data_IF_691494601938
#
_entry.id   IF_691494601938
#
_cell.length_a   1.000
_cell.length_b   1.000
_cell.length_c   1.000
_cell.angle_alpha   90.00
_cell.angle_beta   90.00
_cell.angle_gamma   90.00
#
_symmetry.space_group_name_H-M   'P 1'
#
loop_
_entity.id
_entity.type
_entity.pdbx_description
1 polymer ?
#
# COMPACT_ATOMS: atom_id res chain seq x y z
N UNK A 1 -5.76 16.50 17.78
CA UNK A 1 -4.88 15.66 18.58
C UNK A 1 -4.37 16.64 19.50
N UNK A 2 -4.17 16.77 20.36
CA UNK A 2 -3.07 18.02 21.22
C UNK A 2 -1.74 17.88 20.83
N UNK A 3 -1.31 18.91 20.31
CA UNK A 3 0.20 18.72 19.97
C UNK A 3 0.86 20.01 20.72
N UNK A 4 2.27 20.32 20.79
CA UNK A 4 3.18 21.53 20.79
C UNK A 4 2.67 22.58 20.05
N UNK A 5 2.10 22.23 18.61
CA UNK A 5 2.25 23.32 17.42
C UNK A 5 0.44 23.60 17.51
N UNK A 6 -0.35 23.46 18.29
CA UNK A 6 -1.65 23.73 18.29
C UNK A 6 -2.96 21.89 17.90
N UNK A 7 -3.62 21.80 17.77
CA UNK A 7 -4.82 21.00 17.79
C UNK A 7 -5.42 20.80 16.83
N UNK A 8 -4.70 20.05 15.76
CA UNK A 8 -5.03 19.73 14.37
C UNK A 8 -6.09 18.84 14.59
N UNK A 9 -7.12 19.51 13.81
CA UNK A 9 -8.33 18.28 13.42
C UNK A 9 -8.03 17.44 12.45
N UNK A 10 -8.33 16.13 12.83
CA UNK A 10 -8.28 14.87 11.70
C UNK A 10 -8.62 13.74 11.95
N UNK A 11 -9.51 13.49 10.45
CA UNK A 11 -9.89 12.09 10.20
C UNK A 11 -9.45 11.50 9.54
N UNK A 12 -9.62 10.03 9.74
CA UNK A 12 -9.77 8.40 9.11
C UNK A 12 -9.74 9.15 7.36
N UNK A 13 -9.60 8.37 6.33
CA UNK A 13 -9.79 8.60 4.72
C UNK A 13 -10.10 7.00 4.54
N UNK A 14 -11.65 6.58 3.49
CA UNK A 14 -12.21 8.15 3.65
C UNK A 14 -13.12 8.26 5.24
N UNK A 15 -13.63 9.19 5.01
CA UNK A 15 -14.08 9.71 6.34
C UNK A 15 -15.46 9.41 6.48
N UNK A 16 -15.91 8.58 7.63
CA UNK A 16 -17.16 7.94 7.49
C UNK A 16 -17.55 8.02 9.70
N UNK A 17 -18.19 8.76 9.43
CA UNK A 17 -18.58 9.19 10.96
C UNK A 17 -19.01 8.11 12.17
N UNK A 18 -19.19 7.02 11.40
CA UNK A 18 -19.53 5.93 12.41
C UNK A 18 -17.65 5.28 13.08
N UNK A 19 -17.16 5.85 12.56
CA UNK A 19 -15.38 5.36 12.40
C UNK A 19 -15.14 5.54 13.85
N UNK A 20 -15.20 4.76 14.93
CA UNK A 20 -14.56 4.96 16.13
C UNK A 20 -13.05 5.22 16.35
N UNK A 21 -11.87 4.75 15.02
CA UNK A 21 -10.52 5.01 15.24
C UNK A 21 -10.00 6.46 14.45
N UNK A 22 -8.97 6.57 15.35
CA UNK A 22 -8.65 7.75 15.27
C UNK A 22 -7.49 8.25 14.27
N UNK A 23 -7.41 8.90 13.50
CA UNK A 23 -6.24 9.18 12.40
C UNK A 23 -4.69 9.27 13.02
N UNK A 24 -4.54 8.95 14.05
CA UNK A 24 -2.95 9.31 14.99
C UNK A 24 -3.51 8.40 15.86
N UNK A 25 -2.32 8.03 16.54
CA UNK A 25 -2.28 7.33 17.35
C UNK A 25 -1.43 7.51 18.61
N UNK A 26 -0.64 7.48 19.74
CA UNK A 26 0.03 7.74 21.15
C UNK A 26 1.79 7.81 20.56
N UNK A 27 2.46 7.59 19.43
CA UNK A 27 3.05 7.71 18.93
C UNK A 27 3.55 8.74 18.27
N UNK A 28 2.58 9.51 17.39
CA UNK A 28 2.33 10.68 16.40
C UNK A 28 2.47 11.57 18.18
N UNK A 29 1.73 11.97 18.38
CA UNK A 29 1.56 12.55 19.87
C UNK A 29 2.77 12.59 20.64
N UNK A 30 3.64 11.37 20.93
CA UNK A 30 4.99 11.12 21.34
C UNK A 30 5.81 11.65 20.76
N UNK A 31 6.02 11.29 19.41
CA UNK A 31 7.13 12.14 18.55
C UNK A 31 6.99 13.88 18.75
N UNK A 32 5.45 14.14 18.24
CA UNK A 32 5.72 15.56 18.13
C UNK A 32 5.85 16.33 19.33
N UNK A 33 5.84 15.77 20.45
CA UNK A 33 6.14 16.20 21.99
C UNK A 33 7.58 16.58 21.40
N UNK A 34 8.17 15.39 21.72
CA UNK A 34 9.70 15.37 21.56
C UNK A 34 10.71 15.59 20.81
N UNK A 35 10.06 16.29 19.83
CA UNK A 35 10.36 17.06 18.93
C UNK A 35 10.42 18.52 19.24
N UNK A 36 9.60 19.28 20.03
CA UNK A 36 9.22 20.95 20.38
C UNK A 36 9.88 20.73 21.86
N UNK A 37 10.35 19.74 22.37
CA UNK A 37 10.79 19.55 24.06
C UNK A 37 12.44 20.13 23.53
N UNK A 38 13.10 19.64 22.08
CA UNK A 38 14.48 19.88 21.93
C UNK A 38 15.19 20.30 20.68
N UNK A 39 16.11 21.17 20.55
CA UNK A 39 16.49 21.66 19.70
C UNK A 39 16.78 20.80 18.43
N UNK A 40 15.62 20.99 17.51
CA UNK A 40 15.59 19.88 16.26
C UNK A 40 15.75 21.32 15.33
N UNK A 41 16.22 20.76 14.12
CA UNK A 41 16.45 22.34 12.64
C UNK A 41 15.41 21.88 11.82
N UNK A 42 13.75 22.01 12.49
CA UNK A 42 12.60 22.14 11.73
C UNK A 42 12.59 23.23 10.53
N UNK A 43 13.99 23.89 10.51
CA UNK A 43 13.60 25.05 9.37
C UNK A 43 14.61 24.39 8.37
N UNK A 44 15.48 23.05 8.48
CA UNK A 44 15.66 22.66 7.56
C UNK A 44 14.71 21.46 6.64
N UNK A 45 15.34 20.84 5.52
CA UNK A 45 14.68 19.30 5.22
C UNK A 45 14.31 18.41 6.07
N UNK A 46 12.82 18.85 6.24
CA UNK A 46 11.91 18.00 7.04
C UNK A 46 11.41 16.50 6.43
N UNK A 47 11.62 15.57 6.80
CA UNK A 47 11.05 14.66 5.94
C UNK A 47 10.63 13.93 6.70
N UNK A 48 9.08 13.33 6.10
CA UNK A 48 8.53 12.14 6.99
C UNK A 48 7.94 10.76 6.12
N UNK A 49 8.02 9.49 6.27
CA UNK A 49 7.65 8.39 5.64
C UNK A 49 7.15 7.72 6.79
N UNK A 50 6.14 7.29 5.97
CA UNK A 50 5.09 6.08 7.07
C UNK A 50 3.78 7.14 7.51
N UNK A 51 4.14 8.24 7.55
CA UNK A 51 2.63 8.93 7.94
C UNK A 51 1.06 8.44 7.45
N UNK A 52 0.30 7.63 8.35
CA UNK A 52 -0.95 7.14 7.43
C UNK A 52 -2.07 7.89 7.12
N UNK A 53 -2.02 9.05 7.63
CA UNK A 53 -3.00 10.02 7.57
C UNK A 53 -2.67 11.31 7.50
N UNK A 54 -1.34 11.80 7.71
CA UNK A 54 -0.63 13.37 7.39
C UNK A 54 -0.72 13.64 8.71
N UNK A 55 -0.94 13.20 10.40
CA UNK A 55 -1.23 13.96 11.42
C UNK A 55 0.05 14.29 11.26
N UNK A 56 1.52 13.63 11.35
CA UNK A 56 2.45 14.21 11.51
C UNK A 56 2.84 15.41 10.85
N UNK A 57 2.46 15.47 9.19
CA UNK A 57 2.84 16.47 8.36
C UNK A 57 1.64 17.76 8.65
N UNK A 58 0.78 17.48 8.94
CA UNK A 58 -0.40 18.33 9.30
C UNK A 58 0.16 19.28 10.76
N UNK A 59 0.65 18.69 11.49
CA UNK A 59 0.92 19.04 12.58
C UNK A 59 2.31 19.78 12.19
N UNK A 60 2.92 19.45 11.93
CA UNK A 60 4.35 20.19 11.06
C UNK A 60 4.26 21.16 9.54
N UNK A 61 2.77 21.25 9.22
CA UNK A 61 2.68 22.38 7.76
C UNK A 61 3.51 23.28 8.13
N UNK A 62 3.41 24.30 9.15
CA UNK A 62 4.48 25.35 9.25
C UNK A 62 5.80 25.43 8.88
N UNK A 63 6.33 23.97 8.98
CA UNK A 63 7.64 24.07 8.69
C UNK A 63 8.37 23.32 7.25
N UNK A 64 7.04 23.44 6.60
CA UNK A 64 6.62 22.55 4.99
C UNK A 64 7.59 21.47 4.71
N UNK A 65 7.01 20.05 5.49
CA UNK A 65 7.83 18.96 5.54
C UNK A 65 7.42 18.16 4.31
N UNK A 66 8.18 17.56 3.81
CA UNK A 66 8.13 16.41 2.52
C UNK A 66 7.48 15.23 2.95
N UNK A 67 5.80 14.35 2.35
CA UNK A 67 5.61 13.33 3.31
C UNK A 67 5.97 12.31 2.15
N UNK A 68 6.74 11.01 2.07
CA UNK A 68 6.76 10.33 1.51
C UNK A 68 6.09 8.57 1.84
N UNK A 69 5.31 8.67 0.65
CA UNK A 69 3.82 7.59 0.98
C UNK A 69 4.02 6.48 0.25
N UNK A 70 3.90 5.18 0.34
CA UNK A 70 3.31 3.98 -0.65
C UNK A 70 2.12 4.50 -1.20
N UNK A 71 1.11 4.90 -0.37
CA UNK A 71 -0.36 4.80 0.11
C UNK A 71 -1.17 5.84 -0.84
N UNK A 72 -2.13 5.73 -1.93
CA UNK A 72 -2.41 6.64 -2.66
C UNK A 72 -3.75 7.43 -1.34
N UNK A 73 -4.44 6.17 -0.97
CA UNK A 73 -5.10 6.83 0.05
C UNK A 73 -4.89 7.54 1.34
N UNK A 74 -3.30 7.40 1.74
CA UNK A 74 -2.88 8.10 2.66
C UNK A 74 -2.35 9.57 2.13
N UNK A 75 -2.11 9.74 1.01
CA UNK A 75 -1.70 11.06 0.27
C UNK A 75 -3.44 11.81 0.23
N UNK A 76 -4.35 11.05 -0.07
CA UNK A 76 -5.66 11.77 0.07
C UNK A 76 -6.11 12.19 1.58
N UNK A 77 -5.82 11.05 2.39
CA UNK A 77 -6.15 11.46 3.33
C UNK A 77 -5.55 12.72 4.11
N UNK A 78 -4.01 13.07 4.00
CA UNK A 78 -2.71 14.14 4.20
C UNK A 78 -4.12 15.55 3.42
N UNK A 79 -4.45 15.35 2.02
CA UNK A 79 -4.44 16.34 1.58
C UNK A 79 -5.63 16.99 2.61
N UNK A 80 -6.54 15.89 2.37
CA UNK A 80 -8.54 16.73 3.32
C UNK A 80 -7.75 16.69 4.81
N UNK A 81 -6.98 16.08 5.40
CA UNK A 81 -6.41 16.71 6.84
C UNK A 81 -5.80 18.26 6.69
N UNK A 82 -4.75 18.43 5.56
CA UNK A 82 -4.33 19.47 5.75
C UNK A 82 -5.24 20.86 5.09
N UNK A 83 -6.48 20.64 4.35
CA UNK A 83 -7.44 21.14 4.26
C UNK A 83 -8.33 21.88 5.47
N UNK A 84 -8.71 20.82 6.01
CA UNK A 84 -8.96 20.62 7.24
C UNK A 84 -9.11 21.66 8.27
N UNK A 85 -7.69 21.32 8.34
CA UNK A 85 -6.98 22.34 9.06
C UNK A 85 -6.33 23.92 8.63
N UNK A 86 -7.05 24.60 7.74
CA UNK A 86 -6.23 25.72 6.61
C UNK A 86 -4.80 25.69 5.75
N UNK A 87 -4.46 24.77 6.10
CA UNK A 87 -3.12 24.77 5.62
C UNK A 87 -3.66 24.92 4.19
N UNK A 88 -2.06 25.96 3.43
CA UNK A 88 -2.40 25.84 2.27
C UNK A 88 -1.96 25.16 1.38
N UNK A 89 -2.67 25.08 -0.23
CA UNK A 89 -1.75 24.34 -0.90
C UNK A 89 -0.21 23.88 -1.02
N UNK A 90 0.58 23.30 -1.06
CA UNK A 90 1.52 22.98 -1.49
C UNK A 90 2.80 23.57 -0.08
N UNK A 91 2.58 23.97 1.00
CA UNK A 91 2.72 23.71 1.87
C UNK A 91 3.21 22.35 2.39
N UNK A 92 2.60 21.70 2.39
CA UNK A 92 3.73 20.52 2.42
C UNK A 92 3.77 19.98 0.93
N UNK A 93 4.69 18.69 0.86
CA UNK A 93 5.15 18.18 -0.77
C UNK A 93 4.87 16.54 -0.18
N UNK A 94 4.33 16.65 -1.00
CA UNK A 94 3.52 15.18 -1.36
C UNK A 94 4.26 14.19 -2.32
N UNK A 95 5.22 13.75 -1.95
CA UNK A 95 5.94 12.33 -2.66
C UNK A 95 5.26 10.72 -2.43
N UNK A 96 5.43 10.52 -3.97
CA UNK A 96 5.59 8.86 -3.24
C UNK A 96 6.79 8.07 -3.47
N UNK A 97 6.44 6.57 -2.58
CA UNK A 97 8.07 5.87 -2.88
C UNK A 97 8.73 5.67 -4.53
N UNK A 98 7.85 6.06 -5.60
CA UNK A 98 8.42 5.90 -6.78
C UNK A 98 9.38 7.41 -7.16
N UNK A 99 8.82 8.24 -6.32
CA UNK A 99 9.80 10.00 -6.46
C UNK A 99 11.48 9.66 -6.01
N UNK A 100 12.22 10.54 -6.80
CA UNK A 100 13.41 10.88 -6.38
C UNK A 100 13.15 11.57 -4.98
N UNK A 101 13.87 10.86 -3.52
CA UNK A 101 14.06 12.03 -2.27
C UNK A 101 14.38 12.91 -2.47
N UNK A 102 14.46 13.95 -1.24
CA UNK A 102 15.08 15.39 -1.35
C UNK A 102 16.53 15.01 -1.53
N UNK A 103 17.81 15.32 -1.45
CA UNK A 103 18.86 15.80 -2.05
C UNK A 103 19.62 15.38 -0.43
N UNK A 104 19.15 16.08 0.47
CA UNK A 104 19.46 16.94 1.93
C UNK A 104 17.93 16.80 2.78
N UNK A 105 18.66 15.57 3.61
CA UNK A 105 17.71 15.49 4.51
C UNK A 105 18.16 16.12 6.31
N UNK A 106 17.40 16.96 7.03
CA UNK A 106 18.19 17.96 8.22
C UNK A 106 17.76 16.63 9.09
N UNK A 107 16.10 16.76 8.90
CA UNK A 107 14.97 15.98 9.71
C UNK A 107 14.45 14.68 9.13
N UNK A 108 14.73 13.11 9.64
CA UNK A 108 13.93 12.11 8.89
C UNK A 108 12.94 11.81 10.17
N UNK A 109 11.90 12.01 9.95
CA UNK A 109 10.83 10.93 10.67
C UNK A 109 10.44 10.12 10.42
N UNK A 110 10.45 8.69 11.10
CA UNK A 110 9.77 7.28 10.22
C UNK A 110 9.26 6.66 10.89
N UNK A 111 7.46 6.51 10.78
CA UNK A 111 6.44 6.30 11.27
C UNK A 111 6.82 4.70 10.69
N UNK A 112 7.17 3.88 11.70
CA UNK A 112 7.50 2.44 11.21
C UNK A 112 6.56 1.89 10.68
N UNK A 113 6.88 1.47 9.43
CA UNK A 113 5.94 0.53 8.47
C UNK A 113 5.21 -0.70 9.35
N UNK A 114 4.36 -1.71 9.05
CA UNK A 114 4.32 -3.00 9.17
C UNK A 114 4.89 -4.06 8.57
N UNK A 115 5.78 -3.29 7.36
CA UNK A 115 6.29 -4.35 6.62
C UNK A 115 7.86 -4.06 6.74
N UNK A 116 8.71 -4.53 7.16
CA UNK A 116 10.44 -4.55 7.31
C UNK A 116 10.57 -4.25 6.37
N UNK A 117 10.48 -5.20 4.69
CA UNK A 117 10.59 -5.40 3.94
C UNK A 117 10.23 -3.46 3.16
N UNK A 118 9.11 -2.33 3.17
CA UNK A 118 9.12 -1.33 3.18
C UNK A 118 9.89 -0.42 3.87
N UNK A 119 10.26 -0.83 4.89
CA UNK A 119 10.95 0.01 5.77
C UNK A 119 12.82 -0.13 5.46
N UNK A 120 12.76 -0.98 5.22
CA UNK A 120 14.68 -1.11 4.61
C UNK A 120 14.58 -0.80 3.24
N UNK A 121 13.80 -0.67 2.14
CA UNK A 121 13.83 0.17 0.81
C UNK A 121 13.36 1.85 1.22
N UNK A 122 12.79 2.21 2.16
CA UNK A 122 12.99 3.31 2.75
C UNK A 122 14.39 4.24 3.29
N UNK A 123 14.45 3.07 4.23
CA UNK A 123 15.55 3.60 4.59
C UNK A 123 17.10 3.65 3.44
N UNK A 124 17.07 2.69 2.84
CA UNK A 124 18.46 2.06 1.61
C UNK A 124 18.18 3.59 0.67
N UNK A 125 17.01 3.99 0.06
CA UNK A 125 16.59 5.23 -0.81
C UNK A 125 16.95 6.34 -0.24
N UNK A 126 16.67 6.50 1.24
CA UNK A 126 16.69 7.98 1.80
C UNK A 126 18.29 8.01 2.30
N UNK A 127 19.05 7.27 2.67
CA UNK A 127 20.42 7.09 3.62
C UNK A 127 21.33 7.64 2.66
N UNK A 128 21.60 7.95 1.42
CA UNK A 128 22.27 9.12 0.72
C UNK A 128 21.97 9.89 0.62
N UNK A 129 20.96 10.71 1.15
CA UNK A 129 20.37 12.15 1.62
C UNK A 129 20.35 12.37 3.01
N UNK A 130 20.89 11.98 4.22
CA UNK A 130 21.17 11.51 5.61
C UNK A 130 22.73 11.69 5.71
N UNK A 131 23.09 12.80 6.66
CA UNK A 131 24.44 13.28 6.84
C UNK A 131 24.48 13.20 8.32
N UNK A 132 25.73 13.51 8.82
CA UNK A 132 26.23 13.28 10.49
C UNK A 132 24.97 14.27 11.66
N UNK A 133 24.98 15.29 10.96
CA UNK A 133 24.04 16.22 11.91
C UNK A 133 22.32 15.76 11.67
N UNK A 134 22.12 14.96 10.56
CA UNK A 134 20.61 14.78 10.26
C UNK A 134 19.65 14.17 12.12
N UNK A 135 19.21 14.64 11.82
CA UNK A 135 18.24 14.31 12.92
C UNK A 135 17.14 13.13 12.59
N UNK A 136 17.27 11.90 13.13
CA UNK A 136 16.47 10.37 12.76
C UNK A 136 15.97 9.88 13.86
N UNK A 137 14.66 10.12 13.96
CA UNK A 137 13.78 9.79 14.87
C UNK A 137 12.55 9.15 14.29
N UNK A 138 12.74 7.30 14.57
CA UNK A 138 12.20 6.58 14.31
C UNK A 138 10.50 6.36 15.58
N UNK A 139 9.06 6.37 15.08
CA UNK A 139 7.82 6.46 16.01
C UNK A 139 7.18 5.39 15.76
N UNK A 140 6.49 4.15 16.94
CA UNK A 140 5.32 3.38 16.74
C UNK A 140 5.12 2.90 17.93
N UNK A 141 3.96 1.92 18.04
CA UNK A 141 3.23 1.45 18.59
C UNK A 141 4.53 0.43 19.23
N UNK A 142 4.83 -0.21 20.87
CA UNK A 142 5.62 -0.95 21.20
C UNK A 142 5.34 -2.15 20.47
N UNK A 143 4.30 -2.73 20.26
CA UNK A 143 4.34 -4.05 19.46
C UNK A 143 4.57 -3.39 17.80
N UNK A 144 5.00 -2.83 17.38
CA UNK A 144 5.32 -2.42 16.02
C UNK A 144 6.98 -2.36 15.65
N UNK A 145 7.90 -2.10 17.01
CA UNK A 145 9.04 -1.82 17.09
C UNK A 145 9.91 -3.13 17.81
N UNK A 146 10.17 -4.02 16.87
CA UNK A 146 11.16 -5.51 16.78
C UNK A 146 12.38 -4.95 16.94
N UNK A 147 13.06 -5.85 17.42
CA UNK A 147 14.57 -6.15 17.19
C UNK A 147 14.59 -5.94 15.59
N UNK A 148 14.45 -6.85 14.61
CA UNK A 148 14.53 -6.60 13.18
C UNK A 148 14.59 -4.90 12.76
N UNK A 149 13.47 -4.06 13.69
CA UNK A 149 13.62 -2.98 13.19
C UNK A 149 14.80 -1.81 13.72
N UNK A 150 14.85 -2.08 14.80
CA UNK A 150 16.47 -1.55 15.28
C UNK A 150 17.64 -1.99 14.47
N UNK A 151 17.59 -3.21 14.28
CA UNK A 151 18.66 -4.00 13.32
C UNK A 151 18.93 -2.98 11.77
N UNK A 152 17.80 -2.97 11.41
CA UNK A 152 17.74 -1.91 10.05
C UNK A 152 18.17 -0.52 9.97
N UNK A 153 17.49 -0.17 11.12
CA UNK A 153 18.51 1.46 11.27
C UNK A 153 19.54 1.47 11.53
N UNK A 154 20.17 0.35 12.40
CA UNK A 154 21.81 0.19 12.63
C UNK A 154 22.70 -0.26 11.50
N UNK A 155 22.00 -0.92 10.73
CA UNK A 155 22.97 -1.63 9.52
C UNK A 155 22.77 -0.69 8.12
N UNK A 156 21.64 0.52 8.44
CA UNK A 156 21.63 1.08 6.89
C UNK A 156 21.91 3.05 7.72
N UNK A 157 21.39 3.13 8.56
CA UNK A 157 21.41 4.67 8.78
C UNK A 157 22.75 5.13 10.22
N UNK A 158 22.87 3.80 11.21
CA UNK A 158 23.89 3.67 12.13
C UNK A 158 23.18 3.91 13.87
N UNK A 159 23.81 3.89 14.50
CA UNK A 159 23.74 3.49 15.98
C UNK A 159 22.08 3.78 16.43
N UNK A 160 21.30 2.95 17.04
CA UNK A 160 20.46 3.36 17.63
C UNK A 160 20.23 3.09 18.93
N UNK A 161 19.44 3.94 19.92
CA UNK A 161 18.60 3.69 21.20
C UNK A 161 17.23 4.09 21.57
N UNK A 162 16.55 3.59 22.04
CA UNK A 162 15.15 3.69 22.13
C UNK A 162 14.59 4.63 23.77
N UNK A 163 13.41 5.17 23.37
CA UNK A 163 12.78 6.28 24.64
C UNK A 163 12.09 5.16 25.32
N UNK A 164 11.76 5.32 26.60
CA UNK A 164 11.04 4.87 27.80
C UNK A 164 9.41 5.06 26.80
N UNK A 165 8.97 3.49 27.14
CA UNK A 165 7.76 3.69 26.36
C UNK A 165 6.36 4.50 27.02
N UNK A 166 5.66 5.17 26.77
CA UNK A 166 4.89 5.97 26.96
C UNK A 166 3.38 5.66 26.07
N UNK A 167 2.24 5.45 27.11
CA UNK A 167 1.17 5.24 26.14
C UNK A 167 1.21 3.76 25.22
N UNK A 168 1.91 2.91 25.91
CA UNK A 168 2.53 1.86 24.47
C UNK A 168 3.34 2.64 23.04
N UNK A 169 2.87 3.67 23.17
CA UNK A 169 4.40 4.00 21.78
C UNK A 169 5.83 4.36 22.06
N UNK A 170 6.86 4.24 21.65
CA UNK A 170 8.07 4.00 21.34
C UNK A 170 8.82 5.50 20.64
N UNK A 171 10.02 5.60 20.82
CA UNK A 171 10.79 6.54 20.05
C UNK A 171 11.89 5.37 19.69
N UNK A 172 12.63 5.50 18.47
CA UNK A 172 13.68 4.79 17.84
C UNK A 172 14.82 6.41 17.89
N UNK A 173 15.90 6.50 18.37
CA UNK A 173 16.75 7.49 18.12
C UNK A 173 18.37 6.82 17.45
N UNK A 174 18.11 7.18 16.20
CA UNK A 174 18.99 7.05 15.53
C UNK A 174 20.38 7.60 14.98
N UNK A 175 21.59 7.64 15.42
CA UNK A 175 22.58 8.43 15.35
C UNK A 175 23.24 8.17 13.88
N UNK A 176 23.24 8.99 12.50
CA UNK A 176 23.85 8.91 11.44
C UNK A 176 25.42 8.97 11.21
N UNK A 177 25.78 7.78 11.14
CA UNK A 177 27.34 7.01 10.04
C UNK A 177 26.82 7.74 8.86
N UNK A 178 27.36 8.64 8.58
CA UNK A 178 27.48 8.46 7.05
C UNK A 178 29.18 7.71 6.67
N UNK A 179 30.13 7.18 7.69
CA UNK A 179 30.95 6.45 7.08
C UNK A 179 30.73 4.78 7.09
N UNK A 180 29.48 4.40 7.62
CA UNK A 180 28.95 3.22 7.39
C UNK A 180 28.90 2.90 5.85
N UNK A 181 29.45 1.49 5.15
CA UNK A 181 29.10 0.89 4.11
C UNK A 181 27.53 0.03 4.20
N UNK A 182 26.89 0.57 3.21
CA UNK A 182 25.57 0.53 3.09
C UNK A 182 25.17 -1.10 2.20
N UNK A 183 24.48 -1.97 2.38
CA UNK A 183 24.55 -3.25 1.52
C UNK A 183 23.62 -2.43 0.44
N UNK A 184 23.54 -3.19 -1.06
CA UNK A 184 22.60 -2.51 -2.02
C UNK A 184 21.10 -2.87 -1.67
N UNK A 185 20.74 -2.17 -2.31
CA UNK A 185 18.92 -1.89 -2.11
C UNK A 185 18.38 -3.44 -2.82
N UNK A 186 17.73 -4.63 -1.72
CA UNK A 186 17.39 -5.60 -2.61
C UNK A 186 16.48 -5.62 -3.68
N UNK A 187 15.51 -4.54 -3.44
CA UNK A 187 14.67 -4.46 -4.32
C UNK A 187 14.58 -3.79 -5.80
N UNK A 188 13.62 -3.70 -6.17
CA UNK A 188 12.81 -4.86 -6.65
C UNK A 188 13.08 -6.04 -6.69
N UNK A 189 12.31 -7.65 -5.67
CA UNK A 189 12.80 -9.03 -5.71
C UNK A 189 12.23 -9.69 -7.00
N UNK A 190 13.17 -10.24 -7.68
CA UNK A 190 12.52 -11.15 -8.91
C UNK A 190 12.69 -12.35 -8.30
N UNK A 191 11.75 -13.47 -8.78
CA UNK A 191 11.56 -15.00 -8.70
C UNK A 191 11.04 -15.73 -10.20
N UNK A 192 11.47 -16.50 -10.38
CA UNK A 192 10.49 -17.61 -11.50
C UNK A 192 9.10 -18.35 -11.05
N UNK A 193 7.99 -18.23 -11.39
CA UNK A 193 6.99 -18.84 -10.74
C UNK A 193 7.08 -20.65 -11.03
N UNK A 194 6.27 -21.18 -10.44
CA UNK A 194 6.12 -22.67 -10.29
C UNK A 194 5.74 -23.16 -11.74
N UNK A 195 6.35 -23.83 -12.53
CA UNK A 195 5.36 -25.10 -13.85
C UNK A 195 4.08 -24.95 -13.55
N UNK A 196 3.38 -24.93 -12.55
CA UNK A 196 1.81 -25.55 -12.69
C UNK A 196 1.04 -24.18 -12.07
N UNK A 197 1.29 -22.95 -12.61
CA UNK A 197 0.46 -21.76 -11.77
C UNK A 197 -0.52 -20.97 -13.19
N UNK A 198 -0.94 -21.68 -14.47
CA UNK A 198 -1.50 -21.94 -15.58
C UNK A 198 -0.71 -20.81 -16.50
N UNK A 199 -1.30 -19.69 -17.07
CA UNK A 199 -0.66 -18.82 -18.42
C UNK A 199 0.53 -18.48 -17.63
N UNK A 200 0.78 -18.06 -16.53
CA UNK A 200 1.99 -17.65 -15.80
C UNK A 200 3.28 -18.65 -15.33
N UNK A 201 3.13 -19.75 -15.84
CA UNK A 201 4.01 -20.61 -15.52
C UNK A 201 5.43 -20.91 -15.94
N UNK A 202 6.38 -20.62 -15.43
CA UNK A 202 7.64 -20.57 -15.69
C UNK A 202 8.04 -19.19 -15.56
N UNK A 203 6.91 -17.89 -15.44
CA UNK A 203 7.15 -16.23 -15.62
C UNK A 203 8.16 -15.50 -14.86
N UNK A 204 8.47 -14.12 -15.07
CA UNK A 204 9.11 -13.54 -13.84
C UNK A 204 8.18 -13.27 -13.09
N UNK A 205 8.24 -13.05 -11.96
CA UNK A 205 7.64 -11.81 -11.39
C UNK A 205 8.55 -10.55 -10.78
N UNK A 206 8.24 -9.64 -10.65
CA UNK A 206 8.85 -8.55 -10.29
C UNK A 206 8.47 -7.34 -8.81
N UNK A 207 8.51 -7.86 -7.54
CA UNK A 207 8.04 -6.83 -6.70
C UNK A 207 8.85 -5.72 -6.13
N UNK A 208 8.38 -4.96 -5.87
CA UNK A 208 8.80 -4.03 -5.04
C UNK A 208 9.14 -3.97 -3.96
N UNK A 209 9.21 -3.44 -2.45
CA UNK A 209 8.70 -3.20 -1.53
C UNK A 209 7.62 -2.71 -0.83
N UNK A 210 7.08 -3.41 0.18
CA UNK A 210 5.99 -3.67 0.46
C UNK A 210 4.68 -3.96 -0.33
N UNK A 211 5.07 -4.09 -1.28
CA UNK A 211 3.98 -5.68 -1.90
C UNK A 211 3.51 -6.46 -0.97
N UNK A 212 2.19 -7.15 -1.26
CA UNK A 212 2.10 -8.18 -0.42
C UNK A 212 2.46 -9.67 -1.02
N UNK A 213 2.79 -10.33 -0.03
CA UNK A 213 3.83 -11.81 -0.24
C UNK A 213 5.08 -11.03 -0.85
N UNK A 214 5.84 -9.93 -0.89
CA UNK A 214 6.69 -9.69 -1.95
C UNK A 214 7.73 -10.93 -1.82
N UNK A 215 8.15 -12.09 -1.04
CA UNK A 215 9.11 -13.09 -1.27
C UNK A 215 8.46 -14.47 -2.12
N UNK A 216 7.44 -14.33 -2.30
CA UNK A 216 6.95 -15.70 -2.94
C UNK A 216 5.60 -15.16 -3.87
N UNK A 217 4.63 -16.34 -4.50
CA UNK A 217 4.15 -16.30 -4.90
C UNK A 217 2.53 -16.96 -3.76
N UNK A 218 1.36 -15.58 -3.26
CA UNK A 218 0.43 -15.64 -2.74
C UNK A 218 -0.30 -17.22 -2.97
N UNK A 219 -0.44 -18.13 -1.85
CA UNK A 219 -1.41 -19.72 -2.43
C UNK A 219 -2.49 -19.15 -2.84
N UNK A 220 -3.56 -18.16 -2.40
CA UNK A 220 -4.76 -17.73 -2.72
C UNK A 220 -4.56 -17.52 -3.86
N UNK A 221 -3.68 -16.22 -4.64
CA UNK A 221 -3.36 -16.12 -5.46
C UNK A 221 -2.78 -17.43 -6.96
N UNK A 222 -2.32 -18.21 -6.29
CA UNK A 222 -1.66 -19.64 -6.77
C UNK A 222 -3.21 -20.43 -7.25
N UNK A 223 -3.68 -20.67 -5.97
CA UNK A 223 -5.34 -21.52 -6.28
C UNK A 223 -6.62 -20.90 -7.35
N UNK A 224 -5.98 -19.38 -7.88
CA UNK A 224 -6.95 -18.49 -8.74
C UNK A 224 -6.67 -18.82 -9.76
N UNK A 225 -5.31 -18.29 -10.26
CA UNK A 225 -4.35 -18.44 -11.37
C UNK A 225 -4.74 -19.88 -12.53
N UNK A 226 -5.07 -21.04 -11.57
CA UNK A 226 -5.52 -22.57 -11.89
C UNK A 226 -7.02 -22.41 -12.70
N UNK A 227 -7.64 -21.44 -12.26
CA UNK A 227 -9.22 -21.20 -12.72
C UNK A 227 -9.92 -20.17 -13.08
N UNK A 228 -8.62 -19.55 -13.73
CA UNK A 228 -8.85 -18.21 -14.60
C UNK A 228 -9.77 -18.22 -15.59
N UNK A 229 -11.42 -17.74 -15.92
CA UNK A 229 -11.63 -17.57 -17.12
C UNK A 229 -11.04 -17.64 -18.49
N UNK A 230 -11.15 -18.55 -18.92
CA UNK A 230 -10.75 -19.05 -20.16
C UNK A 230 -11.47 -18.62 -21.85
N UNK A 231 -11.23 -18.06 -23.04
CA UNK A 231 -11.89 -18.35 -23.91
C UNK A 231 -12.80 -17.39 -24.39
N UNK A 232 -12.35 -15.92 -23.53
CA UNK A 232 -12.89 -14.51 -23.71
C UNK A 232 -12.48 -13.94 -24.91
N UNK A 233 -13.00 -13.63 -26.06
CA UNK A 233 -11.92 -13.19 -27.13
C UNK A 233 -11.87 -11.98 -27.28
N UNK A 234 -11.20 -11.11 -26.52
CA UNK A 234 -10.85 -9.96 -25.61
C UNK A 234 -11.95 -8.98 -25.01
N UNK A 235 -11.97 -8.12 -24.42
CA UNK A 235 -13.09 -7.77 -23.43
C UNK A 235 -11.93 -6.52 -22.68
N UNK A 236 -12.91 -5.95 -21.94
CA UNK A 236 -11.91 -4.85 -21.09
C UNK A 236 -12.09 -5.32 -19.23
N UNK A 237 -10.70 -6.43 -19.26
CA UNK A 237 -10.61 -6.57 -18.03
C UNK A 237 -10.05 -5.71 -17.11
N UNK A 238 -10.24 -6.09 -15.01
CA UNK A 238 -9.32 -5.01 -14.15
C UNK A 238 -8.96 -6.24 -13.30
N UNK A 239 -7.78 -6.32 -13.35
CA UNK A 239 -7.39 -6.59 -11.50
C UNK A 239 -7.47 -5.57 -10.63
N UNK A 240 -8.26 -5.98 -9.91
CA UNK A 240 -8.31 -4.93 -8.57
C UNK A 240 -8.12 -5.83 -7.60
N UNK A 241 -7.02 -4.52 -7.30
CA UNK A 241 -6.38 -4.88 -5.90
C UNK A 241 -5.09 -5.60 -6.64
N UNK A 242 -4.19 -5.09 -7.77
CA UNK A 242 -3.52 -5.96 -8.38
C UNK A 242 -2.11 -6.43 -7.80
N UNK A 243 -1.62 -5.98 -6.79
CA UNK A 243 -0.71 -6.49 -6.15
C UNK A 243 0.75 -6.18 -7.24
N UNK A 244 1.26 -7.84 -7.29
CA UNK A 244 2.41 -7.54 -8.49
C UNK A 244 2.00 -8.26 -9.51
N UNK A 245 0.34 -8.05 -9.87
CA UNK A 245 -0.27 -7.91 -11.27
C UNK A 245 -0.04 -9.58 -12.26
N UNK A 246 0.34 -10.77 -10.86
CA UNK A 246 0.40 -11.85 -12.09
C UNK A 246 -0.96 -12.02 -12.36
N UNK A 247 -1.98 -11.64 -11.85
CA UNK A 247 -3.38 -12.03 -12.08
C UNK A 247 -3.69 -11.77 -13.41
N UNK A 248 -3.73 -10.28 -13.59
CA UNK A 248 -3.75 -9.66 -14.94
C UNK A 248 -3.31 -10.46 -16.16
N UNK A 249 -1.62 -10.14 -15.89
CA UNK A 249 -0.53 -10.94 -16.56
C UNK A 249 -1.00 -12.31 -17.14
N UNK A 250 -1.53 -13.08 -16.41
CA UNK A 250 -2.08 -14.18 -16.33
C UNK A 250 -2.94 -14.08 -17.83
N UNK A 251 -4.30 -12.86 -17.38
CA UNK A 251 -5.72 -13.08 -18.64
C UNK A 251 -4.26 -12.32 -19.73
N UNK A 252 -3.54 -11.67 -20.02
CA UNK A 252 -3.15 -11.00 -21.20
C UNK A 252 -2.09 -11.70 -21.57
N UNK A 253 -1.54 -12.93 -21.13
CA UNK A 253 -0.73 -13.98 -21.65
C UNK A 253 -1.73 -14.65 -22.45
N UNK A 254 -2.74 -15.23 -21.71
CA UNK A 254 -3.93 -16.10 -22.39
C UNK A 254 -4.59 -15.39 -23.68
N UNK A 255 -4.61 -14.20 -23.30
CA UNK A 255 -5.77 -13.59 -24.59
C UNK A 255 -5.06 -11.96 -25.10
N UNK A 256 -4.20 -12.09 -26.01
CA UNK A 256 -3.57 -11.29 -26.85
C UNK A 256 -4.53 -9.74 -26.70
N UNK A 257 -5.87 -10.17 -26.96
CA UNK A 257 -7.05 -9.02 -27.05
C UNK A 257 -7.57 -8.52 -26.12
N UNK A 258 -6.90 -9.16 -25.02
CA UNK A 258 -7.88 -8.19 -23.65
C UNK A 258 -6.81 -7.28 -23.15
N UNK A 259 -8.23 -6.32 -23.11
CA UNK A 259 -7.46 -5.01 -22.46
C UNK A 259 -7.39 -4.87 -20.97
N UNK A 260 -6.43 -4.93 -20.83
CA UNK A 260 -6.16 -4.90 -18.68
C UNK A 260 -5.69 -3.86 -17.91
N UNK A 261 -6.69 -3.53 -17.41
CA UNK A 261 -6.09 -2.48 -16.66
C UNK A 261 -6.05 -2.92 -15.26
N UNK A 262 -4.64 -2.75 -14.75
CA UNK A 262 -4.03 -2.87 -13.05
C UNK A 262 -4.73 -1.55 -12.55
N UNK A 263 -5.14 -2.09 -11.18
CA UNK A 263 -5.44 -1.42 -10.41
C UNK A 263 -5.34 -1.19 -8.52
N UNK A 264 -4.34 -0.92 -8.07
CA UNK A 264 -3.75 -0.98 -6.43
C UNK A 264 -3.99 0.73 -5.81
N UNK A 265 -4.11 0.53 -4.81
CA UNK A 265 -4.03 2.04 -4.08
C UNK A 265 -2.79 2.12 -3.65
N UNK A 266 -1.93 1.48 -3.71
CA UNK A 266 -0.13 1.14 -3.54
C UNK A 266 0.89 1.60 -4.55
N UNK A 267 1.34 2.52 -4.36
CA UNK A 267 2.66 2.66 -5.54
C UNK A 267 3.13 1.51 -6.22
N UNK A 268 4.30 0.83 -4.77
CA UNK A 268 4.67 -0.06 -5.05
C UNK A 268 4.34 -1.24 -5.90
N UNK A 269 3.15 -1.64 -5.61
CA UNK A 269 2.03 -2.60 -6.36
C UNK A 269 1.88 -2.06 -7.81
N UNK A 270 1.65 -0.94 -7.72
CA UNK A 270 1.09 -0.64 -9.46
C UNK A 270 2.71 -0.63 -10.55
N UNK A 271 3.63 0.03 -9.64
CA UNK A 271 4.99 -0.52 -9.91
C UNK A 271 5.71 -1.78 -10.41
N UNK A 272 5.27 -2.43 -9.40
CA UNK A 272 5.87 -4.31 -9.69
C UNK A 272 4.59 -4.87 -10.39
N UNK A 273 3.64 -4.49 -10.73
CA UNK A 273 2.44 -4.89 -11.89
C UNK A 273 2.87 -4.64 -13.26
N UNK A 274 3.26 -3.43 -13.58
CA UNK A 274 4.23 -2.78 -14.38
C UNK A 274 5.08 -3.57 -14.81
N UNK A 275 6.46 -3.96 -13.76
CA UNK A 275 7.57 -4.27 -13.89
C UNK A 275 7.56 -5.73 -14.21
N UNK A 276 6.49 -6.51 -13.63
CA UNK A 276 6.02 -7.98 -14.21
C UNK A 276 5.64 -8.32 -15.42
N UNK A 277 4.16 -7.21 -15.80
CA UNK A 277 3.87 -7.25 -17.00
C UNK A 277 5.17 -7.01 -18.29
N UNK A 278 6.19 -6.24 -18.21
CA UNK A 278 7.31 -5.81 -18.96
C UNK A 278 8.37 -6.97 -19.01
N UNK A 279 8.63 -7.44 -17.97
CA UNK A 279 9.31 -8.42 -17.83
C UNK A 279 9.11 -9.89 -18.77
N UNK A 280 7.76 -10.02 -19.01
CA UNK A 280 7.17 -11.38 -19.70
C UNK A 280 6.73 -11.21 -20.98
N UNK A 281 6.81 -9.56 -21.38
CA UNK A 281 7.39 -9.45 -23.02
C UNK A 281 5.38 -9.55 -23.31
N UNK A 282 4.19 -9.24 -22.69
CA UNK A 282 3.39 -9.26 -22.94
C UNK A 282 2.52 -8.37 -24.14
N UNK A 283 2.09 -8.97 -25.15
CA UNK A 283 2.16 -7.90 -26.01
C UNK A 283 0.61 -7.68 -26.50
N UNK A 284 -0.56 -7.78 -25.40
CA UNK A 284 -1.57 -7.54 -24.96
C UNK A 284 -1.79 -5.37 -24.28
N UNK A 285 -3.08 -4.76 -24.66
CA UNK A 285 -3.07 -3.92 -23.70
C UNK A 285 -3.06 -3.84 -22.39
N UNK A 286 -2.36 -2.55 -21.67
CA UNK A 286 -2.22 -2.79 -20.44
C UNK A 286 -2.41 -1.55 -20.18
N UNK A 287 -3.18 -0.80 -19.12
CA UNK A 287 -3.47 0.51 -18.52
C UNK A 287 -2.81 -0.08 -16.90
N UNK A 288 -2.20 1.37 -16.08
CA UNK A 288 -1.50 0.84 -14.99
C UNK A 288 -1.74 2.01 -14.09
N UNK A 289 -2.89 1.79 -13.11
CA UNK A 289 -3.46 2.95 -12.67
C UNK A 289 -3.18 2.41 -10.80
N UNK A 290 -2.72 3.51 -10.18
CA UNK A 290 -2.93 3.93 -8.62
C UNK A 290 -4.18 4.79 -8.26
N UNK A 291 -4.80 4.27 -7.21
CA UNK A 291 -6.23 4.73 -6.84
C UNK A 291 -7.05 3.80 -5.93
N UNK A 292 -8.33 4.54 -5.97
CA UNK A 292 -9.41 3.81 -4.75
C UNK A 292 -9.81 2.74 -5.93
N UNK A 293 -9.12 1.71 -5.79
CA UNK A 293 -10.16 0.48 -6.65
C UNK A 293 -11.12 1.10 -7.88
N UNK A 294 -12.05 0.90 -8.09
CA UNK A 294 -12.84 1.21 -9.37
C UNK A 294 -13.38 2.92 -9.34
N UNK A 295 -12.61 3.46 -8.87
CA UNK A 295 -13.35 5.12 -9.06
C UNK A 295 -12.56 5.83 -10.20
N UNK A 296 -12.66 6.38 -10.86
CA UNK A 296 -13.13 7.05 -12.13
C UNK A 296 -13.30 6.25 -13.29
N UNK A 297 -13.58 4.60 -13.27
CA UNK A 297 -14.39 3.67 -13.82
C UNK A 297 -15.10 4.08 -14.67
N UNK A 298 -15.72 3.96 -15.71
CA UNK A 298 -17.14 4.47 -15.90
C UNK A 298 -18.19 3.57 -15.97
N UNK A 299 -19.14 3.52 -15.32
CA UNK A 299 -20.37 2.46 -15.23
C UNK A 299 -20.80 1.92 -16.16
N UNK A 300 -20.72 0.54 -16.71
CA UNK A 300 -21.32 -0.37 -17.68
C UNK A 300 -19.87 -0.69 -18.94
N UNK A 301 -18.58 -0.34 -18.28
CA UNK A 301 -17.53 -0.48 -19.59
C UNK A 301 -16.53 -1.56 -19.41
N UNK A 302 -17.13 -2.38 -18.18
CA UNK A 302 -15.79 -3.74 -17.95
C UNK A 302 -16.57 -4.83 -18.09
N UNK A 303 -16.03 -5.79 -18.86
CA UNK A 303 -16.21 -7.25 -19.27
C UNK A 303 -16.16 -7.88 -17.82
N UNK A 304 -14.87 -8.02 -17.09
CA UNK A 304 -14.54 -9.08 -16.12
C UNK A 304 -13.85 -8.04 -15.13
N UNK A 305 -14.10 -8.32 -13.74
CA UNK A 305 -13.31 -7.85 -12.83
C UNK A 305 -12.83 -9.52 -11.72
N UNK A 306 -11.63 -9.23 -11.66
CA UNK A 306 -10.39 -10.23 -10.94
C UNK A 306 -10.30 -9.53 -9.52
N UNK A 307 -10.39 -10.47 -8.78
CA UNK A 307 -10.14 -9.95 -7.35
C UNK A 307 -9.65 -10.68 -6.61
N UNK A 308 -8.19 -10.61 -5.59
CA UNK A 308 -8.67 -11.42 -4.63
C UNK A 308 -8.02 -10.01 -3.05
N UNK A 309 -9.21 -10.04 -2.24
CA UNK A 309 -9.53 -8.89 -1.51
C UNK A 309 -8.88 -8.97 -0.50
N UNK A 310 -7.84 -7.78 0.44
CA UNK A 310 -6.81 -8.07 1.17
C UNK A 310 -7.51 -8.60 2.35
N UNK A 311 -6.97 -9.45 3.30
CA UNK A 311 -7.43 -10.32 4.11
C UNK A 311 -6.76 -10.03 5.73
N UNK A 312 -5.63 -9.47 5.74
CA UNK A 312 -4.72 -9.45 6.97
C UNK A 312 -5.37 -8.17 7.87
N UNK A 313 -6.14 -7.42 8.05
CA UNK A 313 -6.69 -6.06 8.27
C UNK A 313 -7.57 -6.61 9.33
N UNK A 314 -7.94 -6.05 10.73
CA UNK A 314 -9.14 -6.16 11.63
C UNK A 314 -10.49 -6.50 10.71
N UNK A 315 -11.32 -7.62 10.73
CA UNK A 315 -12.40 -8.28 10.20
C UNK A 315 -13.19 -7.22 10.00
N UNK A 316 -13.24 -6.04 10.76
CA UNK A 316 -14.12 -4.92 10.72
C UNK A 316 -13.66 -4.11 9.02
N UNK A 317 -12.52 -3.51 9.12
CA UNK A 317 -11.87 -3.52 8.29
C UNK A 317 -11.51 -3.77 6.75
N UNK A 318 -11.49 -4.96 6.95
CA UNK A 318 -11.25 -6.20 5.96
C UNK A 318 -12.55 -6.27 5.19
N UNK A 319 -14.27 -6.44 6.20
CA UNK A 319 -15.01 -6.10 5.36
C UNK A 319 -15.66 -4.98 4.85
N UNK A 320 -15.14 -4.22 5.17
CA UNK A 320 -15.54 -2.60 4.75
C UNK A 320 -14.60 -2.80 3.27
N UNK A 321 -13.15 -2.81 2.91
CA UNK A 321 -12.76 -3.27 1.53
C UNK A 321 -13.12 -3.88 0.77
N UNK A 322 -13.85 -4.94 1.09
CA UNK A 322 -14.36 -5.80 0.37
C UNK A 322 -15.53 -5.55 -0.36
N UNK A 323 -16.02 -4.81 0.20
CA UNK A 323 -17.45 -4.20 0.37
C UNK A 323 -17.38 -3.26 -1.18
N UNK A 324 -16.53 -2.54 -0.46
CA UNK A 324 -16.40 -1.54 -1.56
C UNK A 324 -15.53 -1.98 -2.90
N UNK A 325 -14.68 -2.89 -2.92
CA UNK A 325 -14.54 -3.13 -3.98
C UNK A 325 -15.77 -3.79 -4.78
N UNK A 326 -16.20 -4.80 -4.28
CA UNK A 326 -17.28 -5.43 -4.71
C UNK A 326 -18.97 -4.94 -5.54
N UNK A 327 -18.81 -3.57 -4.94
CA UNK A 327 -19.43 -2.47 -5.07
C UNK A 327 -19.11 -1.87 -6.41
N UNK A 328 -18.13 -1.32 -6.08
CA UNK A 328 -17.50 -0.78 -7.44
C UNK A 328 -17.27 -1.44 -8.87
N UNK A 329 -16.84 -2.90 -8.34
CA UNK A 329 -17.09 -3.92 -9.18
C UNK A 329 -18.67 -4.10 -10.18
N UNK A 330 -19.76 -4.29 -9.40
CA UNK A 330 -21.13 -4.25 -10.02
C UNK A 330 -21.55 -3.20 -10.55
N UNK A 331 -20.83 -1.91 -10.28
CA UNK A 331 -21.33 -0.39 -11.10
C UNK A 331 -20.61 -0.69 -12.50
N UNK A 332 -19.17 -1.27 -12.35
CA UNK A 332 -18.25 -0.46 -13.91
C UNK A 332 -19.00 -1.92 -14.34
N UNK A 333 -19.23 -3.00 -14.18
CA UNK A 333 -19.09 -4.47 -15.02
C UNK A 333 -20.20 -4.01 -15.97
N UNK A 334 -20.15 -4.32 -17.11
CA UNK A 334 -21.83 -4.41 -18.05
C UNK A 334 -22.14 -5.47 -17.95
N UNK A 335 -23.88 -5.62 -18.38
CA UNK A 335 -24.78 -6.28 -18.73
C UNK A 335 -24.13 -7.47 -18.52
N UNK A 336 -24.16 -8.71 -17.98
CA UNK A 336 -23.55 -10.03 -18.55
C UNK A 336 -21.74 -10.08 -18.35
N UNK A 337 -21.72 -8.82 -17.95
CA UNK A 337 -19.95 -9.04 -17.56
C UNK A 337 -19.90 -9.69 -15.93
N UNK A 338 -18.52 -10.16 -15.43
CA UNK A 338 -17.93 -11.11 -14.53
C UNK A 338 -17.52 -10.65 -13.34
N UNK A 339 -17.84 -10.76 -11.81
CA UNK A 339 -16.87 -10.70 -11.02
C UNK A 339 -16.44 -11.75 -10.52
N UNK A 340 -14.96 -12.11 -10.08
CA UNK A 340 -14.47 -13.35 -9.99
C UNK A 340 -13.57 -12.73 -8.59
N UNK A 341 -13.76 -13.63 -7.98
CA UNK A 341 -13.07 -13.22 -6.10
C UNK A 341 -12.79 -14.20 -5.99
N UNK A 342 -11.46 -14.74 -5.57
CA UNK A 342 -11.12 -15.32 -4.28
C UNK A 342 -10.57 -15.09 -3.14
N UNK A 343 -11.00 -15.88 -2.04
CA UNK A 343 -10.74 -15.94 -0.41
C UNK A 343 -10.89 -16.97 0.11
N UNK A 344 -10.74 -16.60 1.69
CA UNK A 344 -10.54 -17.59 2.56
C UNK A 344 -12.23 -17.73 2.62
N UNK A 345 -12.27 -19.32 3.08
CA UNK A 345 -13.56 -19.92 2.81
C UNK A 345 -14.76 -19.11 4.37
N UNK A 346 -13.71 -18.73 5.30
CA UNK A 346 -14.55 -18.61 6.10
C UNK A 346 -15.10 -16.75 6.34
N UNK A 347 -14.58 -16.03 5.29
CA UNK A 347 -14.78 -14.76 5.23
C UNK A 347 -16.49 -14.67 4.21
N UNK A 348 -17.14 -15.67 3.53
CA UNK A 348 -18.34 -15.41 3.65
C UNK A 348 -18.77 -14.76 2.70
N UNK A 349 -17.87 -14.60 1.36
CA UNK A 349 -18.05 -13.44 0.67
C UNK A 349 -19.40 -13.27 -0.28
N UNK A 350 -20.06 -15.40 -0.61
CA UNK A 350 -20.90 -15.70 -1.23
C UNK A 350 -22.35 -14.83 -0.74
N UNK A 351 -22.71 -14.02 0.57
CA UNK A 351 -23.44 -13.67 1.00
C UNK A 351 -23.50 -12.34 0.45
N UNK A 352 -22.50 -11.20 0.67
CA UNK A 352 -22.26 -10.27 0.12
C UNK A 352 -22.74 -10.14 -1.68
N UNK A 353 -21.70 -10.66 -2.12
CA UNK A 353 -22.34 -10.63 -3.43
C UNK A 353 -23.64 -11.19 -4.05
N UNK A 354 -24.58 -12.29 -3.33
CA UNK A 354 -25.92 -12.66 -3.35
C UNK A 354 -26.62 -11.04 -3.38
N UNK A 355 -26.23 -10.80 -2.27
CA UNK A 355 -26.64 -9.34 -1.39
C UNK A 355 -26.81 -8.40 -3.20
N UNK A 356 -25.11 -8.10 -3.37
CA UNK A 356 -24.73 -7.56 -4.68
C UNK A 356 -25.51 -7.09 -6.21
N UNK A 357 -25.45 -8.80 -6.30
CA UNK A 357 -25.64 -9.17 -7.78
C UNK A 357 -26.79 -9.85 -7.71
N UNK A 358 -27.56 -10.37 -6.64
CA UNK A 358 -28.96 -11.50 -6.89
C UNK A 358 -28.17 -13.02 -6.89
N UNK A 359 -26.75 -13.14 -7.28
CA UNK A 359 -26.43 -14.03 -7.65
C UNK A 359 -25.11 -14.35 -7.39
N UNK A 360 -24.31 -15.70 -6.86
CA UNK A 360 -22.97 -16.20 -6.52
C UNK A 360 -22.50 -17.73 -6.57
N UNK A 361 -22.01 -18.10 -7.54
CA UNK A 361 -21.82 -19.26 -8.32
C UNK A 361 -20.02 -20.01 -7.70
N UNK A 362 -20.08 -21.15 -7.20
CA UNK A 362 -18.74 -21.44 -6.80
C UNK A 362 -18.02 -22.46 -8.01
N UNK A 363 -16.85 -21.73 -8.16
CA UNK A 363 -16.34 -22.65 -9.75
C UNK A 363 -15.22 -23.23 -9.27
N UNK A 364 -14.58 -22.83 -8.00
CA UNK A 364 -13.65 -23.74 -7.50
C UNK A 364 -13.96 -24.06 -6.30
N UNK A 365 -13.40 -24.87 -5.21
CA UNK A 365 -12.86 -24.43 -3.78
C UNK A 365 -12.12 -25.72 -3.49
N UNK A 366 -10.95 -25.83 -2.29
CA UNK A 366 -10.35 -26.38 -1.92
C UNK A 366 -10.58 -26.30 -0.01
N UNK A 367 -10.09 -26.97 0.96
CA UNK A 367 -10.34 -26.55 2.46
C UNK A 367 -9.75 -25.15 2.86
N UNK A 368 -8.96 -24.60 2.33
CA UNK A 368 -8.68 -23.11 2.56
C UNK A 368 -9.24 -22.10 1.75
N UNK A 369 -9.78 -22.25 0.57
CA UNK A 369 -10.16 -21.36 -0.60
C UNK A 369 -11.02 -21.60 -1.46
N UNK A 370 -11.88 -20.55 -1.78
CA UNK A 370 -13.02 -20.86 -2.61
C UNK A 370 -13.13 -19.32 -3.74
N UNK A 371 -13.17 -19.79 -4.58
CA UNK A 371 -13.41 -19.24 -6.04
C UNK A 371 -15.15 -18.88 -6.26
N UNK A 372 -15.60 -17.22 -6.39
CA UNK A 372 -16.71 -17.25 -6.57
C UNK A 372 -16.83 -16.56 -7.57
N UNK A 373 -17.98 -16.33 -8.53
CA UNK A 373 -18.26 -15.84 -9.60
C UNK A 373 -19.88 -15.31 -8.79
N UNK A 374 -19.63 -13.85 -10.20
CA UNK A 374 -20.91 -13.11 -9.65
C UNK A 374 -21.21 -12.04 -11.77
N UNK A 375 -21.95 -12.86 -12.16
CA UNK A 375 -22.94 -11.64 -12.41
C UNK A 375 -23.32 -10.69 -12.57
N UNK A 376 -23.66 -9.34 -13.23
CA UNK A 376 -24.49 -8.55 -13.53
C UNK A 376 -25.60 -8.60 -14.45
N UNK A 377 -26.75 -9.01 -13.67
CA UNK A 377 -28.07 -8.94 -14.67
C UNK A 377 -28.06 -7.61 -14.96
#
# INVERSE_FOLDING_TARGET
MTTPWGEPVLSRFPEDPRDRLRAWDASDEYLLRHLAERPVPLSGTVVVVGDRWGALVTALAAHRPAQITDSWLGQEATRANLARNGVKPGAVRLLTTQDAPPERIDVLLVRVPKSLALLEDQLLRLAPSVHADTVVVGTGMVKEIHTSTLKLFERILGPTRTSLAEKKARLIFCTPDPSLVRPPNPWPYRYTLPGDVGPVSGRTVVNHAGVFCADRLDIGTRFFLRHLPAGRDGGRVVDLGCGNGVVGTAVALADAKAEVLFVDESFQAVASAQDTYRANDVSGHAEFRVGDGLTGVPSGSVDLVLNNPPFHSHQATTDATAWRMFTGARRTLRPGGELWVVGNRHLGYHVKLRRLFGNSEVVASDPKFVILKAVRR
#
